data_IF_483853147843
#
_entry.id   IF_483853147843
#
_cell.length_a   1.000
_cell.length_b   1.000
_cell.length_c   1.000
_cell.angle_alpha   90.00
_cell.angle_beta   90.00
_cell.angle_gamma   90.00
#
_symmetry.space_group_name_H-M   'P 1'
#
loop_
_entity.id
_entity.type
_entity.pdbx_description
1 polymer ?
#
# COMPACT_ATOMS: atom_id res chain seq x y z
N UNK A 1 -14.96 3.28 -0.64
CA UNK A 1 -13.97 2.52 -0.84
C UNK A 1 -14.66 2.07 -2.34
N UNK A 2 -13.46 1.86 -3.18
CA UNK A 2 -13.90 1.79 -4.77
C UNK A 2 -12.49 1.83 -5.48
N UNK A 3 -12.09 1.41 -5.30
CA UNK A 3 -10.67 0.28 -6.15
C UNK A 3 -10.14 -1.01 -5.20
N UNK A 4 -9.64 -1.78 -6.50
CA UNK A 4 -9.14 -3.04 -6.41
C UNK A 4 -7.95 -3.06 -5.94
N UNK A 5 -7.12 -2.18 -6.30
CA UNK A 5 -5.78 -1.46 -5.86
C UNK A 5 -5.69 -1.45 -4.45
N UNK A 6 -6.57 -1.08 -3.60
CA UNK A 6 -6.39 -0.19 -2.36
C UNK A 6 -6.37 -1.88 -1.42
N UNK A 7 -6.62 -3.26 -1.61
CA UNK A 7 -7.04 -4.16 -0.90
C UNK A 7 -6.05 -4.97 -0.62
N UNK A 8 -5.70 -5.05 0.91
CA UNK A 8 -5.17 -6.06 1.02
C UNK A 8 -5.32 -7.09 1.48
N UNK A 9 -5.53 -8.34 1.15
CA UNK A 9 -5.61 -9.95 1.73
C UNK A 9 -4.12 -10.38 2.36
N UNK A 10 -4.84 -11.47 3.11
CA UNK A 10 -4.12 -12.40 4.11
C UNK A 10 -4.42 -13.62 4.22
N UNK A 11 -4.17 -14.61 3.75
CA UNK A 11 -4.45 -16.43 3.86
C UNK A 11 -3.52 -16.82 5.19
N UNK A 12 -4.20 -17.30 6.51
CA UNK A 12 -3.47 -17.82 7.31
C UNK A 12 -3.68 -18.82 7.71
N UNK A 13 -2.89 -19.61 7.78
CA UNK A 13 -2.58 -21.53 8.31
C UNK A 13 -2.53 -21.34 9.70
N UNK A 14 -2.02 -22.36 9.86
CA UNK A 14 -1.37 -23.14 11.17
C UNK A 14 -0.39 -22.16 11.93
N UNK A 15 0.97 -22.48 10.58
CA UNK A 15 2.62 -22.86 10.46
C UNK A 15 2.62 -21.27 9.88
N UNK A 16 2.22 -21.20 8.81
CA UNK A 16 2.48 -19.83 8.17
C UNK A 16 1.71 -19.17 7.53
N UNK A 17 1.57 -18.06 6.89
CA UNK A 17 0.41 -16.81 6.55
C UNK A 17 1.25 -16.28 5.21
N UNK A 18 0.30 -16.27 4.27
CA UNK A 18 0.76 -16.02 2.90
C UNK A 18 -0.12 -14.34 2.96
N UNK A 19 0.48 -13.09 2.39
CA UNK A 19 0.33 -11.60 2.45
C UNK A 19 -0.03 -10.98 0.73
N UNK A 20 -0.72 -10.93 0.63
CA UNK A 20 -0.77 -10.62 -1.23
C UNK A 20 -1.65 -9.60 -1.39
N UNK A 21 -1.60 -8.39 -2.44
CA UNK A 21 -2.50 -7.56 -2.76
C UNK A 21 -3.56 -8.32 -3.61
N UNK A 22 -5.18 -8.05 -3.30
CA UNK A 22 -6.18 -8.50 -4.06
C UNK A 22 -6.37 -8.72 -5.72
N UNK A 23 -5.45 -7.71 -6.37
CA UNK A 23 -5.61 -7.62 -7.64
C UNK A 23 -4.08 -8.58 -8.49
N UNK A 24 -4.86 -8.75 -9.49
CA UNK A 24 -4.15 -9.16 -10.50
C UNK A 24 -2.86 -9.37 -10.87
N UNK A 25 -2.12 -9.57 -11.63
CA UNK A 25 -0.81 -9.30 -11.85
C UNK A 25 -0.57 -8.13 -13.00
N UNK A 26 -1.53 -7.79 -14.02
CA UNK A 26 -1.98 -6.71 -14.51
C UNK A 26 -1.03 -6.56 -15.65
N UNK A 27 -0.92 -7.60 -16.63
CA UNK A 27 0.31 -7.93 -17.16
C UNK A 27 0.21 -6.87 -18.62
N UNK A 28 -0.56 -6.42 -18.92
CA UNK A 28 -1.00 -5.10 -19.96
C UNK A 28 -0.20 -3.86 -19.19
N UNK A 29 0.26 -3.58 -17.79
CA UNK A 29 0.93 -3.04 -17.36
C UNK A 29 1.99 -3.09 -17.37
N UNK A 30 2.59 -4.45 -17.05
CA UNK A 30 3.66 -4.23 -16.79
C UNK A 30 5.25 -3.81 -17.33
N UNK A 31 5.79 -3.16 -16.22
CA UNK A 31 7.29 -2.66 -16.73
C UNK A 31 7.08 -1.00 -16.87
N UNK A 32 5.51 -0.67 -16.63
CA UNK A 32 5.19 0.28 -17.04
C UNK A 32 5.16 1.98 -16.51
N UNK A 33 5.54 1.72 -14.96
CA UNK A 33 5.53 1.84 -13.75
C UNK A 33 4.12 2.76 -13.10
N UNK A 34 3.10 2.01 -13.56
CA UNK A 34 1.48 2.61 -13.42
C UNK A 34 0.53 1.83 -12.64
N UNK A 35 1.18 0.35 -11.65
CA UNK A 35 0.48 -0.43 -11.20
C UNK A 35 0.59 0.07 -9.42
N UNK A 36 -0.84 0.77 -8.91
CA UNK A 36 -0.28 0.72 -7.75
C UNK A 36 -0.03 -0.08 -6.61
N UNK A 37 0.99 0.19 -6.15
CA UNK A 37 2.02 -0.59 -4.64
C UNK A 37 1.29 -0.68 -3.60
N UNK A 38 0.15 0.12 -3.51
CA UNK A 38 -0.90 0.33 -1.60
C UNK A 38 -0.98 -0.74 -1.10
N UNK A 39 -1.87 -1.33 -2.04
CA UNK A 39 -2.21 -3.07 -1.71
C UNK A 39 -1.32 -3.91 -0.92
N UNK A 40 -0.37 -3.73 -2.03
CA UNK A 40 0.81 -5.01 -1.37
C UNK A 40 1.69 -4.30 -0.17
N UNK A 41 1.94 -2.82 0.10
CA UNK A 41 2.33 -1.95 1.25
C UNK A 41 1.61 -2.46 2.49
N UNK A 42 -0.06 -2.59 2.48
CA UNK A 42 -0.69 -2.53 3.26
C UNK A 42 -0.53 -4.34 3.64
N UNK A 43 -0.15 -4.96 2.96
CA UNK A 43 0.14 -6.74 3.00
C UNK A 43 0.63 -6.52 3.98
N UNK A 44 1.95 -6.13 3.68
CA UNK A 44 2.58 -5.73 4.47
C UNK A 44 2.36 -5.20 6.16
N UNK A 45 1.66 -4.69 6.42
CA UNK A 45 1.09 -4.25 7.27
C UNK A 45 0.64 -5.40 8.20
N UNK A 46 -0.25 -5.93 7.56
CA UNK A 46 -1.15 -7.30 8.28
C UNK A 46 0.28 -8.46 8.38
N UNK A 47 1.05 -8.64 7.33
CA UNK A 47 2.22 -9.54 7.88
C UNK A 47 2.75 -8.93 9.70
N UNK A 48 3.09 -7.70 10.10
CA UNK A 48 3.71 -7.38 11.32
C UNK A 48 2.22 -7.72 12.26
N UNK A 49 1.40 -7.42 11.90
CA UNK A 49 0.12 -7.70 12.92
C UNK A 49 -0.29 -8.66 13.18
N UNK A 50 -0.32 -10.01 12.16
CA UNK A 50 -1.15 -11.53 12.15
C UNK A 50 0.26 -12.68 12.60
N UNK A 51 1.18 -11.94 11.45
CA UNK A 51 2.48 -13.08 11.67
C UNK A 51 3.48 -12.98 12.42
N UNK A 52 4.08 -11.46 13.02
CA UNK A 52 5.18 -10.91 14.10
C UNK A 52 4.75 -10.27 15.11
N UNK A 53 3.06 -10.20 15.53
CA UNK A 53 2.41 -9.53 16.57
C UNK A 53 2.65 -8.74 16.89
N UNK A 54 3.04 -7.50 15.98
CA UNK A 54 3.27 -6.41 15.83
C UNK A 54 2.39 -5.37 15.10
N UNK A 55 1.11 -4.69 16.53
CA UNK A 55 0.12 -4.45 15.79
C UNK A 55 0.51 -2.65 15.19
N UNK A 56 1.45 -2.30 15.82
CA UNK A 56 2.28 -0.60 15.82
C UNK A 56 3.07 -0.54 14.05
N UNK A 57 3.69 -1.36 13.73
CA UNK A 57 4.17 -1.14 12.36
C UNK A 57 2.78 -1.29 11.13
N UNK A 58 1.88 -2.24 11.74
CA UNK A 58 0.54 -2.36 11.15
C UNK A 58 0.03 -1.01 11.05
N UNK A 59 -0.29 -0.16 11.80
CA UNK A 59 -0.77 1.18 12.16
C UNK A 59 0.07 2.74 11.40
N UNK A 60 1.28 2.20 11.69
CA UNK A 60 2.24 3.15 10.94
C UNK A 60 2.12 3.21 9.42
N UNK A 61 2.16 1.96 8.92
CA UNK A 61 1.98 1.37 7.23
C UNK A 61 0.92 2.51 6.77
N UNK A 62 -0.65 2.01 7.71
CA UNK A 62 -1.92 2.24 7.29
C UNK A 62 -2.28 3.94 7.40
N UNK A 63 -1.15 4.15 8.49
CA UNK A 63 -1.32 6.08 8.66
C UNK A 63 -0.28 6.81 7.73
N UNK A 64 0.71 5.58 7.29
CA UNK A 64 1.28 6.67 6.35
C UNK A 64 1.14 6.97 4.60
N UNK A 65 -0.03 5.62 4.37
CA UNK A 65 -0.79 5.54 3.32
C UNK A 65 -1.95 6.39 3.24
N UNK A 66 -2.53 6.58 4.63
CA UNK A 66 -3.78 7.67 4.55
C UNK A 66 -2.96 8.87 4.21
N UNK A 67 -1.70 9.56 5.17
CA UNK A 67 -1.14 10.68 4.72
C UNK A 67 -0.50 10.96 3.08
N UNK A 68 -0.35 9.86 2.81
CA UNK A 68 0.02 10.53 1.23
C UNK A 68 -1.07 10.53 0.79
N UNK A 69 -2.51 9.61 0.87
CA UNK A 69 -3.61 10.12 -0.52
C UNK A 69 -4.06 11.85 0.43
N UNK A 70 -4.03 12.22 1.37
CA UNK A 70 -4.15 13.03 1.50
C UNK A 70 -3.44 14.06 1.04
N UNK A 71 -2.03 13.55 0.49
CA UNK A 71 -1.70 14.83 -0.24
C UNK A 71 -2.42 14.87 -1.51
N UNK A 72 -3.32 14.65 -1.91
CA UNK A 72 -3.85 14.73 -3.49
C UNK A 72 -2.95 13.84 -4.25
N UNK A 73 -2.48 12.77 -4.20
CA UNK A 73 -1.78 12.07 -5.28
C UNK A 73 -2.26 11.15 -5.12
N UNK A 74 -2.74 10.35 -6.78
CA UNK A 74 -2.85 8.86 -6.97
C UNK A 74 -2.44 8.57 -7.94
N UNK A 75 -1.91 6.94 -7.85
CA UNK A 75 -2.18 6.31 -8.96
C UNK A 75 -3.13 5.99 -10.32
N UNK A 76 -3.06 5.83 -11.27
CA UNK A 76 -4.23 5.56 -12.45
C UNK A 76 -5.23 4.91 -12.35
N UNK A 77 -5.59 3.78 -11.89
CA UNK A 77 -6.14 2.94 -11.07
C UNK A 77 -7.26 3.65 -10.02
N UNK A 78 -6.85 4.78 -9.19
CA UNK A 78 -7.42 5.34 -8.21
C UNK A 78 -7.64 7.01 -8.25
N UNK A 79 -7.42 7.56 -9.60
CA UNK A 79 -7.50 8.79 -10.20
C UNK A 79 -8.76 9.09 -9.80
N UNK A 80 -9.01 10.62 -9.44
CA UNK A 80 -10.64 10.96 -9.29
C UNK A 80 -9.78 12.83 -9.68
N UNK A 81 -11.12 13.55 -10.26
CA UNK A 81 -10.53 15.14 -10.20
C UNK A 81 -9.81 15.58 -9.49
N UNK A 82 -9.03 16.65 -9.45
CA UNK A 82 -8.47 17.56 -8.95
C UNK A 82 -7.39 16.57 -7.94
N UNK A 83 -6.67 15.30 -8.54
CA UNK A 83 -5.40 14.61 -7.71
C UNK A 83 -4.51 14.44 -9.02
N UNK A 84 -3.57 14.52 -8.04
CA UNK A 84 -2.15 14.44 -9.49
C UNK A 84 -2.00 12.81 -9.30
N UNK A 85 -2.02 12.45 -10.64
CA UNK A 85 -1.40 11.64 -10.83
C UNK A 85 0.18 10.78 -10.26
N UNK A 86 0.43 10.39 -10.16
CA UNK A 86 2.13 9.46 -9.92
C UNK A 86 1.53 8.30 -10.20
N UNK A 87 3.50 7.44 -10.70
CA UNK A 87 3.69 6.30 -11.07
C UNK A 87 3.91 5.18 -9.80
N UNK A 88 4.06 4.16 -10.10
CA UNK A 88 4.69 2.89 -8.92
C UNK A 88 5.96 3.65 -7.91
N UNK A 89 6.51 4.14 -8.51
CA UNK A 89 7.87 4.04 -8.12
C UNK A 89 7.73 5.52 -6.87
N UNK A 90 7.30 6.92 -7.04
CA UNK A 90 6.98 7.78 -6.58
C UNK A 90 6.06 7.76 -5.68
N UNK A 91 4.92 6.61 -5.64
CA UNK A 91 3.68 5.87 -4.79
C UNK A 91 4.63 5.16 -3.85
N UNK A 92 5.40 4.69 -3.69
CA UNK A 92 6.12 4.05 -2.92
C UNK A 92 7.34 4.86 -1.91
N UNK A 93 7.99 5.66 -2.88
CA UNK A 93 8.48 6.90 -2.36
C UNK A 93 8.27 7.66 -1.14
N UNK A 94 7.00 8.14 -1.66
CA UNK A 94 5.93 9.06 -0.51
C UNK A 94 5.68 8.05 0.62
N UNK A 95 5.01 7.08 0.59
CA UNK A 95 4.71 6.22 1.82
C UNK A 95 6.28 5.91 2.64
N UNK A 96 7.25 5.42 1.90
CA UNK A 96 8.38 5.13 2.82
C UNK A 96 8.58 6.61 3.71
N UNK A 97 8.81 8.43 2.80
CA UNK A 97 9.23 9.52 3.35
C UNK A 97 8.56 9.50 4.42
N UNK A 98 6.70 9.31 4.72
CA UNK A 98 5.69 9.35 5.53
C UNK A 98 6.22 8.18 7.15
N UNK A 99 6.94 7.77 6.29
CA UNK A 99 7.40 6.44 7.47
C UNK A 99 8.19 7.21 8.17
N UNK A 100 9.30 7.22 7.60
CA UNK A 100 10.76 7.84 8.28
C UNK A 100 10.84 9.12 8.81
N UNK A 101 9.59 9.85 9.06
CA UNK A 101 8.73 10.77 9.89
C UNK A 101 8.40 10.88 11.30
N UNK A 102 7.57 9.36 11.12
CA UNK A 102 7.57 9.25 12.78
C UNK A 102 8.83 8.53 13.28
N UNK A 103 9.72 7.87 12.84
CA UNK A 103 10.43 7.81 13.45
C UNK A 103 12.02 9.22 14.05
N UNK A 104 11.29 10.31 13.96
CA UNK A 104 11.98 11.16 14.31
C UNK A 104 11.28 12.04 15.58
N UNK A 105 10.04 11.84 15.72
CA UNK A 105 8.85 12.23 16.71
C UNK A 105 8.84 11.22 17.65
#
# INVERSE_FOLDING_TARGET
TGSIGMLPSASLGEKHAMYEPIHGSAPDIAGQELANPLATILSVGMMFKYSLDREEPNAWIESAVESVLAKRVRTRDIMSPGMKEVGTQTMGDLVAEELEKKKSG
#
